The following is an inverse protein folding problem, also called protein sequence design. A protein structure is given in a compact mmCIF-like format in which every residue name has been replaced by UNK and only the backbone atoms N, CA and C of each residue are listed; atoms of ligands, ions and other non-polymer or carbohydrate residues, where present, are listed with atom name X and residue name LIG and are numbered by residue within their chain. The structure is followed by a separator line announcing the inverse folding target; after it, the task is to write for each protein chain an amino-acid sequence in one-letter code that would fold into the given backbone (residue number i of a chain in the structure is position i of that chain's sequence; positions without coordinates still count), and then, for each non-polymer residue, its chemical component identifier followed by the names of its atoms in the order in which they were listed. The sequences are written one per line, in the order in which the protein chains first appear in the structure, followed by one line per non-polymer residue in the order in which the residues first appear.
data_IF_214271138548
#
_entry.id   IF_214271138548
#
_cell.length_a   1.000
_cell.length_b   1.000
_cell.length_c   1.000
_cell.angle_alpha   90.00
_cell.angle_beta   90.00
_cell.angle_gamma   90.00
#
_symmetry.space_group_name_H-M   'P 1'
#
loop_
_entity.id
_entity.type
_entity.pdbx_description
1 polymer ?
#
# COMPACT_ATOMS: atom_id res chain seq x y z
N UNK A 1 15.43 -20.02 -21.60
CA UNK A 1 15.74 -19.47 -21.02
C UNK A 1 15.76 -19.47 -20.01
N UNK A 2 16.76 -19.68 -19.24
CA UNK A 2 16.80 -19.84 -17.85
C UNK A 2 17.15 -18.70 -16.90
N UNK A 3 16.15 -18.13 -16.11
CA UNK A 3 16.51 -16.91 -15.16
C UNK A 3 17.50 -17.15 -14.21
N UNK A 4 18.87 -16.92 -14.27
CA UNK A 4 19.14 -16.75 -13.05
C UNK A 4 18.64 -16.64 -11.70
N UNK A 5 17.86 -17.27 -10.60
CA UNK A 5 17.34 -16.94 -9.47
C UNK A 5 18.52 -16.49 -8.78
N UNK A 6 19.09 -14.82 -9.08
CA UNK A 6 19.99 -14.08 -7.88
C UNK A 6 19.13 -14.41 -6.35
N UNK A 7 19.61 -15.38 -5.56
CA UNK A 7 19.23 -15.16 -4.11
C UNK A 7 18.76 -13.72 -3.51
N UNK A 8 17.74 -13.68 -2.56
CA UNK A 8 17.16 -12.48 -2.21
C UNK A 8 18.49 -12.45 -0.78
N UNK A 9 18.71 -11.32 -0.94
CA UNK A 9 19.90 -11.28 -0.07
C UNK A 9 19.28 -11.79 1.28
N UNK A 10 20.05 -12.22 2.74
CA UNK A 10 20.11 -13.05 3.71
C UNK A 10 19.34 -11.68 4.33
N UNK A 11 18.16 -12.46 5.22
CA UNK A 11 17.26 -11.50 6.04
C UNK A 11 18.54 -10.80 7.24
N UNK A 12 17.98 -9.77 7.61
CA UNK A 12 18.80 -8.65 8.71
C UNK A 12 17.54 -8.37 9.87
N UNK A 13 18.11 -8.97 10.60
CA UNK A 13 16.98 -8.55 12.13
C UNK A 13 16.37 -7.34 12.14
N UNK A 14 16.94 -6.64 11.53
CA UNK A 14 16.69 -5.03 11.63
C UNK A 14 15.33 -4.48 10.98
N UNK A 15 14.68 -3.59 11.50
CA UNK A 15 13.22 -3.29 11.06
C UNK A 15 13.52 -2.22 10.21
N UNK A 16 12.89 -2.62 8.77
CA UNK A 16 13.05 -2.08 7.34
C UNK A 16 11.89 -0.67 7.37
N UNK A 17 12.27 0.27 8.71
CA UNK A 17 11.81 1.20 8.79
C UNK A 17 11.64 2.15 7.23
N UNK A 18 10.76 2.60 7.26
CA UNK A 18 10.44 4.03 5.88
C UNK A 18 10.11 5.14 6.18
N UNK A 19 10.81 6.30 6.11
CA UNK A 19 9.96 7.32 6.21
C UNK A 19 10.62 8.15 4.90
N UNK A 20 9.27 9.31 4.10
CA UNK A 20 8.81 9.71 2.72
C UNK A 20 8.48 11.33 3.40
N UNK A 21 9.79 12.06 2.40
CA UNK A 21 10.06 13.17 2.22
C UNK A 21 9.06 13.99 1.52
N UNK A 22 9.70 15.39 0.70
CA UNK A 22 9.02 16.11 -0.21
C UNK A 22 9.36 15.38 -1.79
N UNK A 23 9.19 14.06 -2.08
CA UNK A 23 9.79 13.45 -3.41
C UNK A 23 10.81 12.67 -3.22
N UNK A 24 11.31 12.57 -1.91
CA UNK A 24 13.10 12.14 -1.17
C UNK A 24 12.25 11.03 -0.95
N UNK A 25 13.02 9.96 -0.48
CA UNK A 25 12.95 8.41 0.40
C UNK A 25 13.87 8.39 1.42
N UNK A 26 14.12 8.03 2.10
CA UNK A 26 15.10 7.09 3.02
C UNK A 26 14.17 6.31 3.82
N UNK A 27 14.86 5.01 3.82
CA UNK A 27 14.58 3.80 4.55
C UNK A 27 15.72 2.64 5.33
N UNK A 28 15.73 2.18 6.38
CA UNK A 28 16.61 1.07 6.52
C UNK A 28 16.31 -0.53 6.12
N UNK A 29 17.37 -0.60 5.27
CA UNK A 29 16.94 -2.19 4.77
C UNK A 29 18.47 -2.73 5.05
N UNK A 30 18.20 -4.05 5.38
CA UNK A 30 18.76 -4.59 6.47
C UNK A 30 19.68 -3.88 7.06
N UNK A 31 21.33 -3.98 6.77
CA UNK A 31 22.57 -3.23 7.62
C UNK A 31 22.88 -2.16 6.54
N UNK A 32 21.70 -1.61 6.20
CA UNK A 32 21.82 0.22 5.39
C UNK A 32 20.89 0.94 5.14
N UNK A 33 21.36 2.20 5.85
CA UNK A 33 20.22 3.30 5.16
C UNK A 33 20.37 3.25 3.63
N UNK A 34 19.17 3.14 3.15
CA UNK A 34 18.72 3.46 1.63
C UNK A 34 18.57 5.28 1.75
N UNK A 35 18.82 5.70 1.00
CA UNK A 35 18.32 7.14 0.66
C UNK A 35 18.03 7.78 -1.14
N UNK A 36 16.54 7.77 -1.52
CA UNK A 36 16.12 8.20 -2.90
C UNK A 36 16.34 9.71 -2.50
N UNK A 37 17.42 10.45 -2.86
CA UNK A 37 17.03 11.63 -3.65
C UNK A 37 17.70 12.49 -4.65
N UNK A 38 17.18 13.41 -5.95
CA UNK A 38 17.10 13.62 -6.61
C UNK A 38 17.47 12.81 -7.97
N UNK A 39 16.24 11.83 -7.90
CA UNK A 39 16.78 10.90 -8.86
C UNK A 39 17.72 9.72 -8.97
N UNK A 40 18.95 9.96 -7.62
CA UNK A 40 20.10 9.21 -7.66
C UNK A 40 19.32 8.26 -5.94
N UNK A 41 19.87 7.07 -5.97
CA UNK A 41 20.14 5.90 -5.09
C UNK A 41 20.90 5.71 -4.62
N UNK A 42 20.96 6.36 -3.12
CA UNK A 42 22.11 6.33 -2.48
C UNK A 42 21.82 5.05 -1.48
N UNK A 43 23.06 3.75 -1.12
CA UNK A 43 23.05 2.64 -0.35
C UNK A 43 24.15 2.81 0.45
N UNK A 44 23.46 3.67 1.84
CA UNK A 44 24.68 3.86 3.10
C UNK A 44 24.73 2.64 3.96
N UNK A 45 25.51 1.81 3.81
CA UNK A 45 25.73 0.77 4.96
C UNK A 45 25.56 1.68 6.91
N UNK A 46 25.04 0.88 7.59
CA UNK A 46 25.10 1.03 8.79
C UNK A 46 26.49 1.36 9.34
N UNK A 47 27.38 0.58 8.44
CA UNK A 47 28.80 0.89 9.20
C UNK A 47 29.64 2.53 8.98
N UNK A 48 29.13 2.99 7.76
CA UNK A 48 29.44 3.98 7.49
C UNK A 48 28.58 4.81 8.33
N UNK A 49 27.85 5.33 8.74
CA UNK A 49 26.90 5.98 10.00
C UNK A 49 28.00 6.14 11.27
N UNK A 50 28.27 7.88 11.36
CA UNK A 50 28.42 7.94 12.48
C UNK A 50 27.73 8.03 13.45
N UNK A 51 26.72 9.06 13.12
CA UNK A 51 25.66 9.38 14.27
C UNK A 51 24.37 9.76 12.95
N UNK A 52 22.92 9.23 13.64
CA UNK A 52 21.69 9.72 12.81
C UNK A 52 20.99 10.64 14.40
N UNK A 53 20.73 11.44 13.84
CA UNK A 53 19.96 12.64 14.16
C UNK A 53 18.40 12.87 13.45
N UNK A 54 17.57 13.19 14.22
CA UNK A 54 16.10 13.82 13.92
C UNK A 54 16.45 15.64 14.00
N UNK A 55 16.13 16.41 12.84
CA UNK A 55 16.65 17.56 13.24
C UNK A 55 15.30 18.62 12.71
N UNK A 56 15.53 19.75 12.48
CA UNK A 56 14.18 20.43 11.77
C UNK A 56 13.04 21.20 13.19
N UNK A 57 12.54 21.92 12.63
CA UNK A 57 11.18 22.31 13.38
C UNK A 57 10.58 21.20 13.72
N UNK A 58 10.06 20.48 14.75
CA UNK A 58 9.31 19.49 15.08
C UNK A 58 9.77 18.16 14.72
N UNK A 59 11.11 18.10 14.57
CA UNK A 59 11.80 16.71 14.54
C UNK A 59 11.50 15.72 13.40
N UNK A 60 11.02 16.40 12.38
CA UNK A 60 10.00 15.55 11.07
C UNK A 60 11.43 15.11 10.32
N UNK A 61 12.15 15.86 10.50
CA UNK A 61 13.95 15.66 9.11
C UNK A 61 14.68 14.48 10.08
N UNK A 62 15.34 13.95 9.17
CA UNK A 62 16.57 12.89 9.81
C UNK A 62 17.61 13.29 8.70
N UNK A 63 18.60 13.48 9.78
CA UNK A 63 19.91 13.84 9.75
C UNK A 63 20.97 12.24 9.60
N UNK A 64 21.72 12.46 8.74
CA UNK A 64 22.62 10.76 8.61
C UNK A 64 24.36 11.17 8.09
N UNK A 65 25.21 11.37 9.50
CA UNK A 65 25.99 12.24 9.26
C UNK A 65 26.88 10.71 9.20
N UNK A 66 27.79 10.37 8.05
CA UNK A 66 29.01 9.79 7.86
C UNK A 66 30.17 9.56 8.71
N UNK A 67 30.97 8.40 8.94
CA UNK A 67 32.51 8.71 9.37
C UNK A 67 33.56 9.92 8.89
N UNK A 68 33.87 10.35 9.35
CA UNK A 68 35.13 10.99 8.65
C UNK A 68 36.10 10.66 8.53
N UNK A 69 37.65 11.08 7.78
CA UNK A 69 38.54 10.61 7.91
C UNK A 69 39.55 11.79 8.15
N UNK A 70 40.79 11.15 8.74
CA UNK A 70 41.92 11.41 9.34
C UNK A 70 41.48 13.34 10.03
N UNK A 71 40.44 12.81 11.24
CA UNK A 71 39.81 13.92 12.21
C UNK A 71 38.97 14.72 11.44
N UNK A 72 38.60 14.97 9.81
CA UNK A 72 37.78 15.88 9.22
C UNK A 72 36.64 15.00 9.32
N UNK A 73 35.34 16.38 9.55
CA UNK A 73 34.21 15.70 9.48
C UNK A 73 33.44 15.13 7.79
N UNK A 74 32.68 13.86 7.94
CA UNK A 74 32.41 13.57 6.89
C UNK A 74 31.40 13.88 6.55
N UNK A 75 30.79 13.42 5.23
CA UNK A 75 29.57 13.89 4.44
C UNK A 75 27.95 13.78 5.23
N UNK A 76 27.23 14.43 5.27
CA UNK A 76 25.96 14.82 5.71
C UNK A 76 24.78 14.51 5.05
N UNK A 77 24.00 13.43 5.03
CA UNK A 77 22.69 13.22 4.24
C UNK A 77 21.53 14.16 4.95
N UNK A 78 20.48 14.76 4.38
CA UNK A 78 19.30 15.05 5.04
C UNK A 78 18.13 15.25 4.21
N UNK A 79 17.63 14.00 4.85
CA UNK A 79 16.02 14.26 4.30
C UNK A 79 15.17 14.80 4.79
N UNK A 80 14.27 15.77 4.69
CA UNK A 80 13.23 16.32 4.67
C UNK A 80 11.99 15.79 5.11
N UNK A 81 11.72 14.73 6.23
CA UNK A 81 10.17 14.23 6.22
C UNK A 81 9.28 15.15 7.00
N UNK A 82 8.15 14.26 6.78
CA UNK A 82 7.08 14.73 7.44
C UNK A 82 6.25 14.52 8.49
N UNK A 83 7.22 13.35 9.31
CA UNK A 83 6.42 12.77 10.80
C UNK A 83 7.56 11.99 11.18
N UNK A 84 7.31 13.01 12.23
CA UNK A 84 8.28 13.01 13.42
C UNK A 84 8.57 11.63 14.57
N UNK A 85 7.14 10.96 14.51
CA UNK A 85 7.01 9.64 14.68
C UNK A 85 8.11 8.54 13.82
N UNK A 86 7.85 8.47 12.46
CA UNK A 86 8.48 7.74 11.74
C UNK A 86 9.89 8.73 11.51
N UNK A 87 10.27 9.37 11.47
CA UNK A 87 11.83 10.30 11.81
C UNK A 87 12.36 9.77 13.28
N UNK A 88 11.62 9.91 14.17
CA UNK A 88 12.81 9.54 15.70
C UNK A 88 12.88 7.75 15.63
N UNK A 89 11.82 6.70 15.39
CA UNK A 89 12.16 5.57 14.88
C UNK A 89 13.41 5.11 13.47
N UNK A 90 13.38 5.56 12.66
CA UNK A 90 14.35 5.33 11.79
C UNK A 90 15.96 5.68 12.73
N UNK A 91 15.97 6.82 13.02
CA UNK A 91 17.15 7.41 13.84
C UNK A 91 17.46 6.23 14.96
N UNK A 92 16.13 6.08 15.60
CA UNK A 92 16.70 5.08 17.12
C UNK A 92 16.80 3.66 16.22
N UNK A 93 16.56 3.29 15.04
CA UNK A 93 17.23 2.17 14.65
C UNK A 93 18.30 2.16 13.91
N UNK A 94 18.72 3.09 12.91
CA UNK A 94 20.13 3.46 12.70
C UNK A 94 20.50 3.49 13.57
N UNK A 95 20.53 4.26 14.74
CA UNK A 95 21.79 4.64 15.74
C UNK A 95 22.09 3.45 16.79
N UNK A 96 21.27 2.53 16.91
CA UNK A 96 21.26 0.91 17.25
C UNK A 96 22.62 -0.30 16.64
N UNK A 97 22.16 0.11 15.20
CA UNK A 97 22.40 -0.62 14.34
C UNK A 97 24.20 -0.26 13.56
N UNK A 98 24.19 0.74 14.05
CA UNK A 98 25.86 1.77 13.65
C UNK A 98 26.92 1.03 14.94
N UNK A 99 27.85 0.74 14.19
CA UNK A 99 29.44 0.25 14.53
C UNK A 99 30.06 1.65 15.50
N UNK A 100 30.53 0.98 16.31
CA UNK A 100 31.25 2.46 17.45
C UNK A 100 32.17 2.68 16.82
N UNK A 101 32.70 1.60 15.69
CA UNK A 101 34.32 2.13 15.51
C UNK A 101 34.04 2.35 13.75
N UNK A 102 34.59 3.72 13.22
CA UNK A 102 34.38 3.88 12.14
C UNK A 102 35.40 3.24 10.82
N UNK A 103 34.51 3.15 9.94
CA UNK A 103 35.96 2.38 9.27
C UNK A 103 37.04 3.09 8.77
N UNK A 104 38.59 2.49 8.30
CA UNK A 104 39.40 3.24 8.33
C UNK A 104 39.66 4.16 7.07
N UNK A 105 38.59 4.20 5.52
CA UNK A 105 38.74 4.84 4.84
C UNK A 105 37.48 5.92 4.98
N UNK A 106 36.92 6.08 6.04
CA UNK A 106 35.65 6.62 6.15
C UNK A 106 34.55 6.17 5.54
N UNK A 107 33.27 7.23 6.05
CA UNK A 107 32.04 6.14 5.68
C UNK A 107 31.81 6.52 4.48
N UNK A 108 32.23 7.86 3.68
CA UNK A 108 31.96 7.65 2.41
C UNK A 108 31.92 7.03 1.74
N UNK A 109 33.53 6.57 1.26
CA UNK A 109 33.72 5.44 -0.02
C UNK A 109 33.12 3.94 0.25
N UNK A 110 31.91 3.68 1.23
CA UNK A 110 30.94 2.82 1.80
C UNK A 110 30.03 3.37 1.10
N UNK A 111 29.29 4.13 0.20
CA UNK A 111 28.39 4.51 -0.32
C UNK A 111 28.20 3.67 -1.63
N UNK A 112 27.42 3.21 -1.82
CA UNK A 112 26.74 3.04 -3.34
C UNK A 112 26.24 3.79 -4.01
N UNK A 113 25.89 4.28 -5.10
CA UNK A 113 25.23 5.06 -6.33
C UNK A 113 24.52 4.46 -7.06
N UNK A 114 23.42 4.61 -6.95
CA UNK A 114 22.86 3.87 -8.37
C UNK A 114 21.38 4.27 -8.94
N UNK A 115 21.55 4.76 -10.23
CA UNK A 115 20.35 5.50 -10.57
C UNK A 115 18.68 4.61 -10.75
N UNK A 116 17.95 5.74 -10.49
CA UNK A 116 16.59 5.05 -9.76
C UNK A 116 16.03 4.82 -11.65
N UNK A 117 15.63 3.00 -11.72
CA UNK A 117 14.65 2.59 -12.47
C UNK A 117 13.28 2.90 -12.36
N UNK A 118 13.06 3.21 -13.48
CA UNK A 118 11.12 3.43 -13.07
C UNK A 118 10.62 2.10 -14.30
N UNK A 119 10.25 1.33 -13.92
CA UNK A 119 8.79 0.18 -14.53
C UNK A 119 7.90 -0.29 -13.57
N UNK A 120 6.50 0.35 -14.43
CA UNK A 120 5.52 -0.21 -13.65
C UNK A 120 4.48 -0.81 -14.39
N UNK A 121 4.25 -2.23 -14.45
CA UNK A 121 3.43 -3.11 -14.97
C UNK A 121 1.93 -3.27 -13.73
N UNK A 122 0.64 -2.73 -14.45
CA UNK A 122 -0.72 -3.35 -13.87
C UNK A 122 -0.98 -4.75 -14.52
N UNK A 123 -1.85 -4.98 -13.58
CA UNK A 123 -2.76 -6.14 -13.38
C UNK A 123 -3.75 -6.29 -12.64
N UNK A 124 -4.99 -6.22 -12.97
CA UNK A 124 -6.28 -5.87 -12.50
C UNK A 124 -6.23 -6.91 -10.93
N UNK A 125 -7.66 -6.11 -10.30
CA UNK A 125 -8.26 -6.48 -9.28
C UNK A 125 -8.96 -7.51 -8.85
N UNK A 126 -8.58 -8.69 -7.67
CA UNK A 126 -9.06 -9.88 -7.42
C UNK A 126 -10.05 -9.42 -6.39
N UNK A 127 -11.50 -9.85 -6.53
CA UNK A 127 -12.55 -9.38 -5.78
C UNK A 127 -12.01 -11.22 -4.54
N UNK A 128 -12.53 -11.51 -3.25
CA UNK A 128 -12.10 -12.17 -1.85
C UNK A 128 -13.30 -13.38 -2.27
N UNK A 129 -13.11 -14.45 -1.62
CA UNK A 129 -14.69 -15.74 -1.72
C UNK A 129 -15.08 -15.47 -0.91
N UNK A 130 -15.58 -14.71 -0.18
CA UNK A 130 -16.98 -14.38 0.77
C UNK A 130 -17.57 -13.30 -0.05
N UNK A 131 -16.68 -12.04 -0.35
CA UNK A 131 -17.28 -11.43 -1.46
C UNK A 131 -17.82 -12.04 -2.66
N UNK A 132 -17.42 -12.75 -3.22
CA UNK A 132 -18.14 -13.88 -4.51
C UNK A 132 -19.16 -14.40 -3.65
N UNK A 133 -18.78 -15.03 -2.82
CA UNK A 133 -20.63 -15.89 -2.16
C UNK A 133 -21.30 -15.02 -2.06
N UNK A 134 -21.27 -13.48 -1.34
CA UNK A 134 -22.20 -12.59 -1.27
C UNK A 134 -23.07 -12.42 -2.49
N UNK A 135 -22.06 -11.89 -3.10
CA UNK A 135 -22.31 -11.66 -4.87
C UNK A 135 -23.34 -12.67 -5.74
N UNK A 136 -22.85 -14.44 -5.47
CA UNK A 136 -23.81 -15.17 -5.70
C UNK A 136 -25.22 -15.47 -5.50
N UNK A 137 -25.01 -15.00 -3.87
CA UNK A 137 -26.40 -15.05 -3.22
C UNK A 137 -27.24 -13.97 -3.19
N UNK A 138 -26.51 -12.99 -3.45
CA UNK A 138 -27.16 -11.73 -4.06
C UNK A 138 -28.07 -12.12 -5.74
N UNK A 139 -26.82 -13.04 -6.75
CA UNK A 139 -27.35 -13.17 -7.86
C UNK A 139 -28.53 -13.71 -8.01
N UNK A 140 -28.58 -14.96 -7.07
CA UNK A 140 -29.92 -15.86 -6.69
C UNK A 140 -31.58 -15.53 -6.29
N UNK A 141 -31.26 -14.65 -5.50
CA UNK A 141 -32.06 -14.12 -4.48
C UNK A 141 -32.98 -12.89 -6.13
N UNK A 142 -32.05 -12.51 -6.45
CA UNK A 142 -32.38 -11.64 -8.13
C UNK A 142 -32.88 -12.73 -9.40
N UNK A 143 -32.20 -13.44 -9.02
CA UNK A 143 -32.79 -14.96 -10.68
C UNK A 143 -34.32 -15.28 -9.91
N UNK A 144 -34.54 -15.54 -8.91
CA UNK A 144 -35.64 -16.11 -7.93
C UNK A 144 -36.60 -15.29 -8.01
N UNK A 145 -36.70 -13.86 -7.77
CA UNK A 145 -37.36 -12.63 -7.47
C UNK A 145 -38.20 -12.57 -9.09
N UNK A 146 -36.77 -12.49 -10.02
CA UNK A 146 -37.01 -12.38 -11.50
C UNK A 146 -38.38 -13.48 -12.36
N UNK A 147 -37.80 -14.78 -12.06
CA UNK A 147 -38.47 -15.88 -12.23
C UNK A 147 -39.73 -16.25 -11.81
N UNK A 148 -40.11 -15.66 -10.22
CA UNK A 148 -41.05 -15.61 -9.51
C UNK A 148 -42.06 -14.80 -10.51
N UNK A 149 -41.94 -13.44 -11.22
CA UNK A 149 -42.56 -12.38 -11.25
C UNK A 149 -43.21 -13.18 -12.72
N UNK A 150 -41.84 -13.06 -13.51
CA UNK A 150 -42.14 -13.89 -14.95
C UNK A 150 -43.29 -15.15 -14.66
N UNK A 151 -43.09 -15.62 -13.98
CA UNK A 151 -44.17 -17.21 -13.85
C UNK A 151 -45.48 -16.79 -13.26
N UNK A 152 -45.42 -15.39 -12.96
CA UNK A 152 -46.97 -14.71 -12.19
C UNK A 152 -47.55 -14.28 -13.08
N UNK A 153 -46.76 -14.17 -14.25
CA UNK A 153 -47.64 -13.38 -15.72
C UNK A 153 -47.60 -11.91 -15.63
N UNK A 154 -46.78 -11.37 -15.03
CA UNK A 154 -47.10 -9.84 -15.31
C UNK A 154 -45.34 -9.16 -15.38
N UNK A 155 -45.32 -9.05 -16.64
CA UNK A 155 -44.29 -8.62 -17.60
C UNK A 155 -43.67 -7.36 -17.27
N UNK A 156 -45.06 -6.27 -16.80
CA UNK A 156 -44.26 -4.82 -16.25
C UNK A 156 -43.58 -4.85 -15.69
N UNK A 157 -44.77 -5.73 -14.03
CA UNK A 157 -43.78 -5.55 -12.81
C UNK A 157 -42.07 -6.71 -13.17
N UNK A 158 -42.09 -7.38 -13.82
CA UNK A 158 -40.79 -8.15 -14.13
C UNK A 158 -39.92 -6.94 -14.96
N UNK A 159 -40.30 -6.01 -15.71
CA UNK A 159 -39.53 -4.86 -16.12
C UNK A 159 -39.32 -4.12 -15.10
N UNK A 160 -39.89 -3.67 -14.24
CA UNK A 160 -39.69 -3.02 -13.26
C UNK A 160 -38.72 -3.19 -12.04
N UNK A 161 -38.84 -4.37 -12.13
CA UNK A 161 -38.06 -5.31 -10.98
C UNK A 161 -36.69 -5.03 -11.77
N UNK A 162 -36.22 -5.48 -13.21
CA UNK A 162 -35.15 -5.89 -13.60
C UNK A 162 -34.61 -3.98 -14.19
N UNK A 163 -35.41 -3.16 -13.56
CA UNK A 163 -34.79 -1.46 -14.27
C UNK A 163 -34.34 -0.91 -12.64
N UNK A 164 -35.30 -0.96 -11.96
CA UNK A 164 -35.06 -0.73 -10.21
C UNK A 164 -34.09 -1.78 -9.23
N UNK A 165 -34.37 -2.46 -9.53
CA UNK A 165 -33.51 -3.46 -8.49
C UNK A 165 -31.91 -4.16 -8.84
N UNK A 166 -31.47 -4.34 -9.79
CA UNK A 166 -30.17 -4.41 -10.62
C UNK A 166 -29.59 -3.27 -10.52
N UNK A 167 -29.98 -2.07 -10.58
CA UNK A 167 -28.73 -0.92 -10.59
C UNK A 167 -28.49 -0.82 -8.67
N UNK A 168 -29.61 -0.88 -8.39
CA UNK A 168 -29.28 -1.11 -6.59
C UNK A 168 -28.54 -2.06 -6.34
N UNK A 169 -28.94 -3.32 -6.92
CA UNK A 169 -27.97 -4.22 -6.32
C UNK A 169 -26.80 -4.34 -6.58
N UNK A 170 -26.21 -3.63 -7.95
CA UNK A 170 -24.66 -3.91 -8.78
C UNK A 170 -24.13 -2.49 -7.83
N UNK A 171 -24.92 -1.58 -7.40
CA UNK A 171 -24.66 -0.18 -6.91
C UNK A 171 -23.92 -0.86 -5.60
N UNK A 172 -24.56 -1.59 -4.42
CA UNK A 172 -24.77 -2.00 -3.41
C UNK A 172 -23.32 -2.77 -3.27
N UNK A 173 -23.33 -3.82 -4.19
CA UNK A 173 -22.32 -4.84 -4.56
C UNK A 173 -20.56 -3.87 -4.91
N UNK A 174 -20.86 -3.07 -5.70
CA UNK A 174 -19.30 -2.19 -5.76
C UNK A 174 -18.95 -1.30 -4.71
N UNK A 175 -20.08 -0.45 -3.78
CA UNK A 175 -19.51 0.71 -3.38
C UNK A 175 -19.16 0.26 -1.96
N UNK A 176 -20.13 -0.64 -1.07
CA UNK A 176 -20.11 -1.06 0.37
C UNK A 176 -18.63 -2.07 0.57
N UNK A 177 -18.07 -2.80 -0.65
CA UNK A 177 -16.97 -3.28 -0.61
C UNK A 177 -15.50 -2.44 -0.23
N UNK A 178 -15.55 -1.39 -1.52
CA UNK A 178 -14.70 -0.33 -1.77
C UNK A 178 -14.58 0.67 -0.72
N UNK A 179 -15.57 0.89 0.55
CA UNK A 179 -15.66 1.55 1.60
C UNK A 179 -15.18 1.14 2.46
N UNK A 180 -15.47 -0.15 3.09
CA UNK A 180 -14.62 -0.81 3.84
C UNK A 180 -13.34 -1.47 3.76
N UNK A 181 -13.16 -1.05 2.81
CA UNK A 181 -11.50 -1.61 2.18
C UNK A 181 -10.86 -0.26 2.25
N UNK A 182 -11.46 1.10 1.64
CA UNK A 182 -11.05 2.39 2.50
C UNK A 182 -10.77 2.44 3.79
N UNK A 183 -11.92 2.31 4.39
CA UNK A 183 -12.02 2.53 5.62
C UNK A 183 -11.02 2.13 6.40
N UNK A 184 -10.67 0.25 6.31
CA UNK A 184 -9.35 -0.45 7.10
C UNK A 184 -8.17 0.21 6.51
N UNK A 185 -8.23 0.83 5.04
CA UNK A 185 -6.15 1.01 4.71
C UNK A 185 -6.37 2.53 5.35
N UNK A 186 -7.48 2.81 5.76
CA UNK A 186 -7.60 4.62 6.59
C UNK A 186 -7.13 4.59 7.44
N UNK A 187 -8.07 3.48 8.33
CA UNK A 187 -7.42 2.84 10.05
C UNK A 187 -6.02 2.30 10.18
N UNK A 188 -5.43 1.69 9.24
CA UNK A 188 -3.97 1.26 9.10
C UNK A 188 -3.15 2.36 8.72
N UNK A 189 -3.64 3.14 7.85
CA UNK A 189 -2.12 4.76 7.36
C UNK A 189 -2.26 5.16 8.82
N UNK A 190 -3.07 5.34 9.69
CA UNK A 190 -3.24 6.37 10.65
C UNK A 190 -2.83 5.83 11.53
N UNK A 191 -2.36 5.27 12.12
CA UNK A 191 -1.79 3.93 13.08
C UNK A 191 -0.31 3.04 12.63
N UNK A 192 -0.37 2.80 11.43
CA UNK A 192 0.36 1.93 11.69
C UNK A 192 1.79 2.66 11.27
N UNK A 193 2.76 1.20 10.95
CA UNK A 193 4.22 1.66 10.91
C UNK A 193 4.38 1.48 9.35
N UNK A 194 5.52 2.17 8.53
CA UNK A 194 6.03 2.20 7.43
C UNK A 194 6.81 0.94 7.54
N UNK A 195 6.95 0.13 6.59
CA UNK A 195 7.85 -0.98 6.61
C UNK A 195 8.23 -1.15 4.84
N UNK A 196 9.52 -1.33 4.46
CA UNK A 196 9.94 -1.95 3.28
C UNK A 196 9.55 -3.43 3.38
N UNK A 197 8.64 -4.08 2.77
CA UNK A 197 8.69 -5.87 2.03
C UNK A 197 9.46 -5.87 0.61
N UNK A 198 9.83 -6.89 0.99
CA UNK A 198 10.95 -8.08 -0.41
C UNK A 198 10.08 -8.92 -0.69
N UNK A 199 10.28 -9.02 -2.11
CA UNK A 199 10.17 -9.99 -2.75
C UNK A 199 10.53 -11.29 -2.20
N UNK A 200 9.42 -12.38 -1.59
CA UNK A 200 9.71 -13.40 -1.29
C UNK A 200 9.71 -14.69 -2.05
N UNK A 201 8.21 -14.51 -2.83
CA UNK A 201 7.93 -15.72 -3.84
C UNK A 201 6.81 -15.68 -4.84
N UNK A 202 6.89 -16.78 -5.41
CA UNK A 202 5.81 -16.50 -6.27
C UNK A 202 4.91 -17.73 -6.54
N UNK A 203 3.06 -17.71 -5.87
CA UNK A 203 2.91 -18.98 -6.22
C UNK A 203 1.64 -18.99 -7.26
N UNK A 204 1.73 -19.54 -7.89
CA UNK A 204 1.21 -19.19 -9.64
C UNK A 204 0.94 -18.11 -10.36
N UNK A 205 -0.51 -17.39 -10.13
CA UNK A 205 -0.08 -16.16 -10.24
C UNK A 205 -0.10 -14.99 -9.18
N UNK A 206 0.32 -15.41 -7.99
CA UNK A 206 0.18 -14.67 -7.24
C UNK A 206 1.55 -14.09 -6.61
N UNK A 207 1.70 -13.01 -5.96
CA UNK A 207 3.60 -12.46 -5.90
C UNK A 207 3.03 -12.09 -4.51
N UNK A 208 4.15 -12.76 -3.47
CA UNK A 208 4.22 -12.48 -1.95
C UNK A 208 5.51 -11.93 -1.69
N UNK A 209 5.25 -10.36 -0.76
CA UNK A 209 6.55 -10.04 -0.28
C UNK A 209 6.61 -9.86 1.40
N UNK A 210 7.75 -9.76 1.93
CA UNK A 210 7.87 -10.03 3.19
C UNK A 210 8.66 -9.14 4.01
N UNK A 211 7.82 -8.70 5.26
CA UNK A 211 8.72 -7.53 5.78
C UNK A 211 8.61 -8.00 7.37
N UNK A 212 9.53 -7.29 7.92
CA UNK A 212 9.87 -8.05 9.23
C UNK A 212 9.58 -6.42 10.11
N UNK A 213 8.55 -6.78 11.28
CA UNK A 213 8.19 -5.78 12.12
C UNK A 213 9.01 -5.30 13.17
N UNK A 214 8.62 -4.46 14.06
CA UNK A 214 9.73 -3.63 14.55
C UNK A 214 9.94 -4.79 15.97
N UNK A 215 9.50 -5.92 16.25
CA UNK A 215 9.73 -6.82 17.06
C UNK A 215 10.71 -7.83 16.31
N UNK A 216 11.04 -7.85 15.12
CA UNK A 216 11.74 -8.76 14.51
C UNK A 216 10.93 -9.77 14.03
N UNK A 217 9.37 -9.62 13.70
CA UNK A 217 8.62 -10.67 13.13
C UNK A 217 8.81 -10.59 11.52
N UNK A 218 8.60 -11.87 11.20
CA UNK A 218 8.75 -11.94 9.97
C UNK A 218 7.13 -12.19 9.59
N UNK A 219 6.52 -11.35 8.48
CA UNK A 219 5.20 -11.20 7.90
C UNK A 219 5.53 -11.34 6.62
N UNK A 220 4.07 -12.09 5.61
CA UNK A 220 4.16 -11.79 4.44
C UNK A 220 2.48 -11.11 3.75
N UNK A 221 2.92 -10.58 2.59
CA UNK A 221 1.79 -9.87 1.98
C UNK A 221 2.00 -9.87 0.71
N UNK A 222 0.68 -10.30 0.16
CA UNK A 222 -0.24 -10.36 -1.22
C UNK A 222 0.33 -8.56 -1.18
N UNK A 223 0.93 -8.11 -2.80
CA UNK A 223 1.13 -6.64 -3.00
C UNK A 223 -0.72 -6.12 -3.98
N UNK A 224 -0.93 -4.91 -2.98
CA UNK A 224 -1.84 -4.13 -3.99
C UNK A 224 -1.40 -3.72 -5.37
N UNK A 225 -2.10 -3.93 -6.53
CA UNK A 225 -1.99 -3.50 -7.94
C UNK A 225 -1.05 -2.85 -8.13
N UNK A 226 -1.69 -1.55 -7.22
CA UNK A 226 -1.26 -0.05 -7.47
C UNK A 226 -0.34 0.16 -6.22
N UNK A 227 0.40 -0.87 -5.35
CA UNK A 227 1.94 -0.67 -5.15
C UNK A 227 3.04 -0.24 -5.77
N UNK A 228 3.35 0.84 -5.23
CA UNK A 228 5.00 1.26 -6.11
C UNK A 228 5.76 0.50 -5.40
N UNK A 229 6.85 0.15 -6.24
CA UNK A 229 8.20 -0.50 -6.34
C UNK A 229 8.85 0.50 -5.14
N UNK A 230 9.63 0.80 -4.41
CA UNK A 230 10.50 1.36 -3.52
C UNK A 230 11.49 1.41 -4.46
N UNK A 231 11.73 2.75 -4.63
CA UNK A 231 13.07 3.27 -5.57
C UNK A 231 13.37 2.66 -7.01
N UNK A 232 11.68 2.46 -7.54
CA UNK A 232 12.30 2.19 -8.81
C UNK A 232 11.86 0.40 -8.93
N UNK A 233 12.39 -0.35 -7.78
CA UNK A 233 12.53 -1.89 -7.95
C UNK A 233 11.01 -2.54 -7.71
N UNK A 234 10.79 -3.17 -8.84
CA UNK A 234 9.84 -3.92 -8.43
C UNK A 234 9.79 -5.66 -7.65
N UNK A 235 10.89 -5.42 -7.29
CA UNK A 235 11.47 -6.43 -5.73
C UNK A 235 10.74 -5.79 -4.58
N UNK A 236 10.27 -4.79 -4.55
CA UNK A 236 10.75 -4.10 -2.77
C UNK A 236 9.13 -3.09 -3.10
N UNK A 237 8.14 -3.12 -2.11
CA UNK A 237 7.58 -2.19 -1.62
C UNK A 237 6.98 -1.62 -0.55
N UNK A 238 6.15 -0.69 -0.46
CA UNK A 238 6.59 0.06 0.67
C UNK A 238 5.04 -0.74 1.35
N UNK A 239 5.18 -0.93 2.54
CA UNK A 239 3.83 -1.18 3.08
C UNK A 239 3.57 -0.83 4.73
N UNK A 240 2.35 -0.87 5.13
CA UNK A 240 2.04 0.39 6.41
C UNK A 240 0.80 -1.13 6.87
N UNK A 241 2.18 -1.42 8.59
CA UNK A 241 1.25 -2.71 9.28
C UNK A 241 0.94 -1.72 10.44
N UNK A 242 -0.44 -2.50 10.94
CA UNK A 242 -0.81 -2.54 12.45
C UNK A 242 -0.35 -2.89 12.78
N UNK A 243 0.73 -1.80 14.23
CA UNK A 243 1.46 -2.51 15.16
C UNK A 243 0.55 -3.23 16.44
N UNK A 244 -0.63 -2.98 16.49
CA UNK A 244 -1.31 -3.84 17.45
C UNK A 244 -1.16 -5.71 16.87
N UNK A 245 -1.55 -5.66 15.65
CA UNK A 245 -1.85 -6.93 14.53
C UNK A 245 -1.25 -6.54 13.86
N UNK A 246 0.15 -7.09 13.84
CA UNK A 246 1.74 -6.93 12.35
C UNK A 246 0.83 -8.04 11.40
N UNK A 247 0.15 -8.78 11.48
CA UNK A 247 -0.39 -9.68 10.19
C UNK A 247 -1.25 -8.41 9.20
N UNK A 248 -1.44 -7.98 9.79
CA UNK A 248 -2.35 -7.03 9.30
C UNK A 248 -1.94 -5.24 8.62
N UNK A 249 -1.34 -5.89 6.96
CA UNK A 249 -0.83 -4.94 6.68
C UNK A 249 -1.56 -4.48 5.09
N UNK A 250 -1.40 -3.25 4.64
CA UNK A 250 -2.16 -2.63 3.78
C UNK A 250 -0.53 -2.02 2.84
N UNK A 251 -0.37 -2.30 1.44
CA UNK A 251 0.41 -1.37 0.51
C UNK A 251 0.32 0.25 0.66
N UNK A 252 1.11 0.86 0.59
CA UNK A 252 1.45 2.19 0.36
C UNK A 252 1.11 2.53 -1.34
N UNK A 253 0.01 3.27 -1.50
CA UNK A 253 -0.55 3.85 -2.96
C UNK A 253 -0.27 5.52 -2.78
N UNK A 254 0.12 5.89 -3.96
CA UNK A 254 0.00 7.07 -4.29
C UNK A 254 -1.23 7.98 -3.90
N UNK A 255 -1.67 8.71 -3.24
CA UNK A 255 -2.97 9.56 -2.64
C UNK A 255 -3.69 9.56 -4.14
N UNK A 256 -3.18 10.16 -5.25
CA UNK A 256 -3.95 10.58 -6.62
C UNK A 256 -4.13 9.08 -7.27
N UNK A 257 -3.71 7.85 -7.14
CA UNK A 257 -4.30 6.41 -7.59
C UNK A 257 -5.67 5.28 -6.52
N UNK A 258 -5.37 6.14 -5.55
CA UNK A 258 -6.15 5.91 -4.53
C UNK A 258 -7.73 6.63 -4.27
N UNK A 259 -7.47 7.71 -4.59
CA UNK A 259 -8.29 8.82 -4.89
C UNK A 259 -9.08 8.72 -6.16
N UNK A 260 -8.38 8.50 -7.83
CA UNK A 260 -9.04 7.81 -8.46
C UNK A 260 -9.98 6.90 -8.65
N UNK A 261 -9.38 5.75 -7.79
CA UNK A 261 -9.94 5.04 -7.77
C UNK A 261 -11.26 4.91 -6.96
N UNK A 262 -11.43 5.35 -5.86
CA UNK A 262 -12.52 5.95 -4.52
C UNK A 262 -13.47 6.45 -5.74
N UNK A 263 -13.01 7.26 -5.85
CA UNK A 263 -13.44 8.28 -7.14
C UNK A 263 -14.83 7.51 -8.44
N UNK A 264 -13.83 6.76 -9.41
CA UNK A 264 -14.23 5.28 -10.18
C UNK A 264 -15.64 4.81 -9.52
N UNK A 265 -14.89 4.08 -8.28
CA UNK A 265 -16.28 3.20 -7.33
C UNK A 265 -17.12 4.40 -7.30
N UNK A 266 -17.29 5.20 -6.49
CA UNK A 266 -18.22 5.98 -6.11
C UNK A 266 -19.21 6.85 -6.91
N UNK A 267 -18.07 6.87 -8.20
CA UNK A 267 -18.94 7.49 -9.27
C UNK A 267 -19.91 6.79 -10.06
N UNK A 268 -18.97 5.25 -10.57
CA UNK A 268 -20.07 4.30 -11.30
C UNK A 268 -21.06 3.65 -9.41
N UNK A 269 -20.82 3.19 -8.79
CA UNK A 269 -21.74 2.89 -7.63
C UNK A 269 -22.46 3.72 -7.40
N UNK A 270 -22.34 5.19 -7.35
CA UNK A 270 -23.28 6.38 -7.09
C UNK A 270 -24.12 6.54 -7.72
N UNK A 271 -23.65 6.42 -9.58
CA UNK A 271 -24.50 7.06 -10.50
C UNK A 271 -25.83 5.37 -10.32
N UNK A 272 -25.47 4.22 -10.15
CA UNK A 272 -26.29 3.29 -10.28
C UNK A 272 -27.34 3.35 -9.07
N UNK A 273 -26.75 3.82 -8.09
CA UNK A 273 -27.75 4.14 -6.70
C UNK A 273 -28.76 4.87 -6.60
N UNK A 274 -28.06 6.24 -7.17
CA UNK A 274 -29.20 7.16 -7.97
C UNK A 274 -29.72 6.91 -8.45
N UNK A 275 -29.71 6.51 -9.97
CA UNK A 275 -30.50 5.65 -11.09
C UNK A 275 -31.82 4.87 -9.93
N UNK A 276 -31.22 3.86 -9.34
CA UNK A 276 -31.88 3.04 -8.38
C UNK A 276 -33.52 3.77 -7.95
N UNK A 277 -32.79 4.99 -7.18
CA UNK A 277 -33.01 5.85 -6.22
C UNK A 277 -34.66 6.63 -6.72
N UNK A 278 -34.40 6.84 -8.22
CA UNK A 278 -34.88 7.72 -8.84
C UNK A 278 -36.05 6.97 -9.79
N UNK A 279 -35.57 5.80 -9.91
CA UNK A 279 -36.49 4.51 -10.20
C UNK A 279 -37.60 4.17 -9.74
N UNK A 280 -37.03 3.77 -8.47
CA UNK A 280 -38.06 3.45 -7.34
C UNK A 280 -39.42 3.89 -6.76
N UNK A 281 -39.11 5.28 -6.97
CA UNK A 281 -40.45 5.82 -6.86
C UNK A 281 -41.30 6.49 -8.05
N UNK A 282 -40.82 6.05 -9.32
CA UNK A 282 -41.66 5.93 -9.95
C UNK A 282 -42.07 4.77 -10.48
N UNK A 283 -41.77 3.68 -10.21
CA UNK A 283 -42.31 2.34 -10.30
C UNK A 283 -43.37 2.14 -9.07
N UNK A 284 -43.40 2.94 -8.26
CA UNK A 284 -44.46 2.78 -7.13
C UNK A 284 -45.72 3.62 -7.61
N UNK A 285 -45.27 5.03 -8.23
CA UNK A 285 -46.76 5.69 -8.88
C UNK A 285 -47.28 5.12 -9.87
N UNK A 286 -46.28 4.46 -10.95
CA UNK A 286 -46.92 3.50 -11.99
C UNK A 286 -48.15 2.89 -11.69
N UNK A 287 -47.17 2.08 -10.79
CA UNK A 287 -47.85 1.02 -9.74
C UNK A 287 -49.53 1.43 -9.52
N UNK A 288 -49.33 1.96 -8.77
CA UNK A 288 -50.44 2.99 -7.90
C UNK A 288 -51.47 3.62 -8.77
N UNK A 289 -51.06 4.22 -10.23
CA UNK A 289 -52.00 4.73 -11.10
C UNK A 289 -52.47 3.38 -11.99
N UNK A 290 -51.91 1.88 -12.13
CA UNK A 290 -52.35 1.02 -12.97
C UNK A 290 -53.63 -0.02 -12.11
N UNK A 291 -53.70 0.21 -10.74
CA UNK A 291 -55.15 -0.63 -9.93
C UNK A 291 -55.74 0.47 -9.67
#
# INVERSE_FOLDING_TARGET
MSRHYEPSPPLSPLPSITLRGYGETMWLEGRAVVLEQKGLRRRIPVEAVEEARAVGRGRRSVEIALWGVDGAPGPVFILKGRDAASAGRLVEAANRARSRNGPPQGGAALVEERPTSTSGRKKGLGLTRRERAVGIALLHVYVGGFALLAWAGEPQQAALWLLGVMPALFGLLIVVPSLRWAWKRWTVRRRGVMVVAVFARKEGKRTFFRYTDLEGGTHEIEPDYAARGIGGDPKRIEVVYDRQHPSRAVCSLAASTLVWRTAGVTLAGGLLLSLAFLMMPLQLILLALSG
#
